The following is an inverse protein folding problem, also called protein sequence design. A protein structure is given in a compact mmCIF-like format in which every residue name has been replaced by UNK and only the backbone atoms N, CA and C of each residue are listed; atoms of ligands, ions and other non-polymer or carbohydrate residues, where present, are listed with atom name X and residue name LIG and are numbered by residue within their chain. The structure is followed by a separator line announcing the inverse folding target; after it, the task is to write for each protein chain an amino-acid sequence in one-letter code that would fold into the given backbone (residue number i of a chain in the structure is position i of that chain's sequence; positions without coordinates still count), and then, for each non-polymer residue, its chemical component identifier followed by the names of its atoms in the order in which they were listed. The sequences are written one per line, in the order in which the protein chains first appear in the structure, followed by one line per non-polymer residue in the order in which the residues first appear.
data_IF_168369418822
#
_entry.id   IF_168369418822
#
_cell.length_a   1.000
_cell.length_b   1.000
_cell.length_c   1.000
_cell.angle_alpha   90.00
_cell.angle_beta   90.00
_cell.angle_gamma   90.00
#
_symmetry.space_group_name_H-M   'P 1'
#
loop_
_entity.id
_entity.type
_entity.pdbx_description
1 polymer ?
#
# COMPACT_ATOMS: atom_id res chain seq x y z
N UNK A 1 40.67 -22.32 -2.03
CA UNK A 1 39.50 -21.60 -2.11
C UNK A 1 38.09 -21.62 -2.86
N UNK A 2 37.24 -21.82 -1.86
CA UNK A 2 35.90 -22.30 -2.06
C UNK A 2 35.14 -21.64 -3.17
N UNK A 3 34.42 -22.77 -3.99
CA UNK A 3 33.36 -22.74 -4.93
C UNK A 3 32.54 -21.37 -4.45
N UNK A 4 32.35 -21.22 -3.63
CA UNK A 4 31.24 -20.30 -3.25
C UNK A 4 31.73 -18.86 -3.29
N UNK A 5 32.71 -18.57 -3.18
CA UNK A 5 33.71 -17.13 -2.92
C UNK A 5 33.75 -17.14 -4.33
N UNK A 6 34.62 -17.89 -5.44
CA UNK A 6 34.55 -17.62 -6.70
C UNK A 6 32.93 -17.40 -6.97
N UNK A 7 32.21 -17.88 -6.77
CA UNK A 7 30.33 -17.61 -7.47
C UNK A 7 29.85 -16.33 -7.29
N UNK A 8 29.97 -15.60 -6.08
CA UNK A 8 30.23 -14.47 -5.44
C UNK A 8 30.36 -13.24 -5.79
N UNK A 9 31.83 -13.77 -6.41
CA UNK A 9 32.73 -12.70 -6.98
C UNK A 9 32.27 -12.70 -8.51
N UNK A 10 32.18 -13.93 -8.70
CA UNK A 10 31.46 -13.77 -10.40
C UNK A 10 30.47 -13.32 -10.91
N UNK A 11 29.32 -13.46 -9.62
CA UNK A 11 27.99 -12.50 -10.02
C UNK A 11 27.72 -11.10 -9.63
N UNK A 12 28.72 -10.66 -8.73
CA UNK A 12 29.16 -9.51 -8.27
C UNK A 12 29.81 -8.70 -9.23
N UNK A 13 30.55 -9.17 -10.30
CA UNK A 13 31.47 -8.09 -11.75
C UNK A 13 30.25 -8.77 -12.75
N UNK A 14 29.22 -9.18 -12.92
CA UNK A 14 28.04 -9.46 -14.00
C UNK A 14 27.42 -8.12 -13.43
N UNK A 15 27.06 -8.12 -12.55
CA UNK A 15 25.93 -6.96 -11.75
C UNK A 15 27.00 -5.83 -11.99
N UNK A 16 27.72 -5.23 -11.51
CA UNK A 16 28.65 -4.28 -11.80
C UNK A 16 29.11 -3.61 -13.52
N UNK A 17 29.29 -4.80 -14.00
CA UNK A 17 30.01 -4.55 -15.59
C UNK A 17 28.31 -4.38 -16.51
N UNK A 18 27.10 -4.57 -15.99
CA UNK A 18 26.50 -3.90 -16.88
C UNK A 18 25.68 -2.93 -17.02
N UNK A 19 26.49 -1.90 -17.85
CA UNK A 19 25.50 -0.77 -18.26
C UNK A 19 24.42 -0.87 -19.34
N UNK A 20 23.50 -0.19 -18.50
CA UNK A 20 22.21 -0.31 -19.34
C UNK A 20 22.34 0.18 -20.46
N UNK A 21 21.54 -0.90 -21.53
CA UNK A 21 21.79 -0.05 -23.11
C UNK A 21 21.18 1.09 -22.94
N UNK A 22 21.90 2.33 -23.59
CA UNK A 22 21.11 3.22 -24.04
C UNK A 22 19.86 3.71 -24.62
N UNK A 23 19.72 2.58 -25.65
CA UNK A 23 18.81 2.61 -26.73
C UNK A 23 17.36 1.80 -25.87
N UNK A 24 17.96 0.96 -24.70
CA UNK A 24 16.68 0.61 -23.63
C UNK A 24 16.03 1.69 -22.71
N UNK A 25 17.00 2.52 -22.13
CA UNK A 25 16.68 3.89 -21.11
C UNK A 25 16.12 5.00 -22.41
N UNK A 26 16.06 4.91 -23.31
CA UNK A 26 15.88 6.04 -24.63
C UNK A 26 13.89 5.76 -24.71
N UNK A 27 14.17 4.58 -24.90
CA UNK A 27 12.80 3.90 -25.24
C UNK A 27 11.97 3.81 -24.27
N UNK A 28 12.62 3.71 -22.71
CA UNK A 28 11.66 3.88 -21.71
C UNK A 28 11.40 5.31 -21.24
N UNK A 29 12.14 6.29 -21.59
CA UNK A 29 11.91 7.79 -21.44
C UNK A 29 11.28 8.42 -22.48
N UNK A 30 11.28 7.72 -23.93
CA UNK A 30 10.42 7.97 -24.77
C UNK A 30 8.93 7.77 -24.59
N UNK A 31 8.31 6.43 -24.07
CA UNK A 31 7.55 6.21 -23.68
C UNK A 31 6.60 6.70 -22.47
N UNK A 32 7.26 6.76 -21.81
CA UNK A 32 7.73 7.77 -20.86
C UNK A 32 6.98 9.19 -21.27
N UNK A 33 7.50 9.82 -21.88
CA UNK A 33 7.10 11.60 -22.71
C UNK A 33 5.93 11.12 -23.06
N UNK A 34 6.00 10.56 -24.23
CA UNK A 34 4.67 10.27 -25.22
C UNK A 34 3.28 9.98 -24.44
N UNK A 35 3.46 9.50 -22.96
CA UNK A 35 2.27 9.02 -22.03
C UNK A 35 1.89 10.40 -21.44
N UNK A 36 2.58 11.17 -20.97
CA UNK A 36 1.96 12.68 -20.57
C UNK A 36 2.01 13.58 -21.33
N UNK A 37 2.34 13.58 -22.91
CA UNK A 37 2.04 14.95 -23.77
C UNK A 37 0.50 14.77 -24.24
N UNK A 38 -0.89 14.19 -23.90
CA UNK A 38 -2.06 13.43 -24.16
C UNK A 38 -2.86 14.98 -22.89
N UNK A 39 -2.81 16.03 -23.24
CA UNK A 39 -4.05 16.87 -22.67
C UNK A 39 -5.02 17.09 -23.85
N UNK A 40 -6.09 16.57 -23.35
CA UNK A 40 -7.45 17.47 -23.82
C UNK A 40 -8.77 17.10 -22.88
N UNK A 41 -9.45 18.20 -22.22
CA UNK A 41 -10.93 18.19 -21.90
C UNK A 41 -11.87 17.47 -21.40
N UNK A 42 -11.90 17.16 -20.25
CA UNK A 42 -13.38 16.69 -19.49
C UNK A 42 -14.75 17.82 -19.84
N UNK A 43 -15.51 17.47 -20.13
CA UNK A 43 -16.83 17.94 -20.05
C UNK A 43 -18.25 17.59 -18.80
N UNK A 44 -18.11 18.84 -18.59
CA UNK A 44 -19.10 18.71 -17.06
C UNK A 44 -20.52 18.39 -17.46
N UNK A 45 -21.13 17.26 -17.04
CA UNK A 45 -22.36 16.98 -16.13
C UNK A 45 -22.81 16.19 -15.76
N UNK A 46 -23.34 15.92 -14.96
CA UNK A 46 -23.90 15.23 -13.81
C UNK A 46 -22.75 14.34 -12.88
N UNK A 47 -22.34 15.09 -11.55
CA UNK A 47 -21.95 14.41 -10.53
C UNK A 47 -23.20 14.67 -9.24
N UNK A 48 -23.62 13.23 -9.34
CA UNK A 48 -23.92 12.92 -7.61
C UNK A 48 -23.11 12.36 -7.09
N UNK A 49 -22.70 13.40 -5.47
CA UNK A 49 -22.19 13.42 -4.63
C UNK A 49 -22.35 12.58 -3.79
N UNK A 50 -21.81 11.23 -3.82
CA UNK A 50 -22.26 10.34 -2.92
C UNK A 50 -20.81 11.32 -1.73
N UNK A 51 -21.32 11.11 -0.37
CA UNK A 51 -20.44 11.39 0.50
C UNK A 51 -20.26 10.60 1.34
N UNK A 52 -18.85 10.71 1.02
CA UNK A 52 -18.07 9.59 1.83
C UNK A 52 -17.90 10.33 3.33
N UNK A 53 -18.17 9.61 4.39
CA UNK A 53 -18.59 10.41 6.07
C UNK A 53 -16.52 9.99 5.98
N UNK A 54 -15.53 10.60 5.96
CA UNK A 54 -13.99 9.51 7.10
C UNK A 54 -14.67 9.96 8.11
N UNK A 55 -15.10 9.23 9.21
CA UNK A 55 -15.48 9.78 10.33
C UNK A 55 -13.71 9.59 11.52
N UNK A 56 -13.39 10.67 11.46
CA UNK A 56 -12.10 10.55 12.05
C UNK A 56 -12.80 10.60 13.82
N UNK A 57 -12.39 9.84 14.72
CA UNK A 57 -12.91 9.44 15.88
C UNK A 57 -11.62 9.92 16.62
N UNK A 58 -11.44 11.01 17.58
CA UNK A 58 -10.84 11.33 18.19
C UNK A 58 -10.76 10.99 19.63
N UNK A 59 -9.59 9.86 19.70
CA UNK A 59 -9.59 9.04 20.81
C UNK A 59 -8.62 9.58 21.86
N UNK A 60 -9.46 10.33 22.93
CA UNK A 60 -8.97 10.93 24.19
C UNK A 60 -7.05 10.20 24.70
N UNK A 61 -6.35 10.90 24.67
CA UNK A 61 -4.19 10.27 24.67
C UNK A 61 -4.91 9.67 26.03
N UNK A 62 -5.88 9.30 26.90
CA UNK A 62 -5.57 8.42 27.82
C UNK A 62 -5.39 7.05 27.81
N UNK A 63 -5.76 6.50 26.48
CA UNK A 63 -6.44 4.80 26.61
C UNK A 63 -5.10 4.23 25.88
N UNK A 64 -4.28 5.78 25.60
CA UNK A 64 -2.93 4.40 24.70
C UNK A 64 -1.68 3.24 26.14
N UNK A 65 -1.63 3.69 26.94
CA UNK A 65 -1.81 2.58 27.70
C UNK A 65 -2.59 1.09 27.61
N UNK A 66 -3.25 0.98 27.51
CA UNK A 66 -4.85 0.24 28.30
C UNK A 66 -5.14 -1.07 26.83
N UNK A 67 -4.57 -0.65 25.38
CA UNK A 67 -5.11 -1.73 24.52
C UNK A 67 -3.35 -2.75 24.42
N UNK A 68 -3.15 -3.31 25.25
CA UNK A 68 -2.38 -4.40 24.92
C UNK A 68 -2.83 -5.48 23.96
N UNK A 69 -2.56 -4.83 22.99
CA UNK A 69 -2.54 -5.36 21.55
C UNK A 69 -1.30 -5.61 21.22
N UNK A 70 -0.13 -6.94 21.14
CA UNK A 70 0.90 -6.98 20.63
C UNK A 70 0.90 -6.91 19.11
N UNK A 71 1.50 -5.48 18.78
CA UNK A 71 1.64 -4.81 17.91
C UNK A 71 1.35 -5.79 16.20
N UNK A 72 0.86 -5.56 15.10
CA UNK A 72 0.71 -6.50 14.28
C UNK A 72 2.47 -6.90 13.68
N UNK A 73 3.41 -5.61 13.73
CA UNK A 73 4.33 -5.51 13.33
C UNK A 73 5.30 -6.61 14.42
N UNK A 74 5.05 -6.68 15.16
CA UNK A 74 6.10 -8.03 15.72
C UNK A 74 5.78 -9.41 15.91
N UNK A 75 4.78 -9.87 15.14
CA UNK A 75 4.72 -10.90 14.99
C UNK A 75 5.39 -11.47 13.35
N UNK A 76 5.32 -12.75 12.55
CA UNK A 76 5.76 -13.26 11.53
C UNK A 76 5.69 -12.54 9.88
N UNK A 77 4.93 -11.27 10.00
CA UNK A 77 4.64 -10.56 9.04
C UNK A 77 5.82 -9.79 8.58
N UNK A 78 6.08 -10.28 7.44
CA UNK A 78 7.35 -10.04 6.95
C UNK A 78 6.89 -8.86 5.31
N UNK A 79 6.60 -7.93 5.06
CA UNK A 79 6.63 -7.37 3.54
C UNK A 79 8.02 -6.75 3.27
N UNK A 80 8.28 -8.36 2.19
CA UNK A 80 9.85 -7.89 1.39
C UNK A 80 10.70 -7.67 2.06
N UNK A 81 10.67 -7.64 3.50
CA UNK A 81 12.03 -7.40 4.26
C UNK A 81 11.57 -6.11 4.84
N UNK A 82 10.80 -5.30 4.75
CA UNK A 82 10.50 -3.95 5.23
C UNK A 82 9.97 -3.57 6.75
N UNK A 83 9.67 -4.93 7.22
CA UNK A 83 9.43 -4.97 9.15
C UNK A 83 10.46 -6.33 9.13
N UNK A 84 11.58 -5.63 9.02
CA UNK A 84 13.17 -6.13 9.46
C UNK A 84 12.83 -6.25 11.12
N UNK A 85 13.93 -7.35 11.61
CA UNK A 85 14.41 -7.46 13.03
C UNK A 85 14.39 -5.47 13.55
N UNK A 86 14.98 -5.02 13.01
CA UNK A 86 14.93 -3.65 13.31
C UNK A 86 13.72 -3.04 13.78
N UNK A 87 12.73 -2.99 12.65
CA UNK A 87 11.03 -2.44 13.12
C UNK A 87 10.77 -3.21 14.49
N UNK A 88 10.51 -4.27 14.16
CA UNK A 88 9.95 -5.35 15.05
C UNK A 88 10.45 -4.96 16.49
N UNK A 89 12.01 -4.76 16.79
CA UNK A 89 12.51 -3.82 18.03
C UNK A 89 12.21 -2.41 18.64
N UNK A 90 11.96 -1.86 17.23
CA UNK A 90 11.62 -0.41 17.59
C UNK A 90 10.04 -0.17 18.11
N UNK A 91 9.27 -1.66 17.32
CA UNK A 91 7.92 -1.76 17.67
C UNK A 91 7.32 -2.36 18.86
N UNK A 92 8.23 -3.39 19.75
CA UNK A 92 8.43 -3.58 20.86
C UNK A 92 8.20 -2.79 22.19
N UNK A 93 9.02 -1.97 21.38
CA UNK A 93 9.54 -1.21 22.35
C UNK A 93 8.18 0.07 22.36
N UNK A 94 7.57 0.17 22.02
CA UNK A 94 6.27 0.92 21.93
C UNK A 94 6.68 2.38 20.69
N UNK A 95 7.34 2.26 19.53
CA UNK A 95 7.87 3.03 18.55
C UNK A 95 6.64 3.46 17.74
N UNK A 96 5.70 2.62 17.62
CA UNK A 96 4.43 2.41 16.99
C UNK A 96 3.34 3.51 17.13
N UNK A 97 2.24 3.78 16.84
CA UNK A 97 1.57 4.79 17.29
C UNK A 97 0.13 4.19 16.30
N UNK A 98 -1.17 4.02 17.41
CA UNK A 98 -2.36 3.89 17.05
C UNK A 98 -3.04 4.54 16.54
N UNK A 99 -3.89 4.54 15.46
CA UNK A 99 -4.26 5.47 14.54
C UNK A 99 -5.72 5.31 14.65
N UNK A 100 -6.48 4.26 14.78
CA UNK A 100 -7.73 3.49 14.35
C UNK A 100 -9.12 4.35 14.36
N UNK A 101 -8.30 4.51 12.46
CA UNK A 101 -8.79 6.00 11.54
C UNK A 101 -9.43 4.63 10.53
N UNK A 102 -10.76 5.07 10.02
CA UNK A 102 -11.83 4.20 9.39
C UNK A 102 -12.26 4.82 7.70
N UNK A 103 -12.19 4.32 6.81
CA UNK A 103 -12.80 4.54 5.61
C UNK A 103 -13.72 3.39 5.41
N UNK A 104 -15.38 3.81 4.90
CA UNK A 104 -16.43 2.86 4.88
C UNK A 104 -16.86 3.07 4.00
N UNK A 105 -17.44 2.66 3.21
CA UNK A 105 -18.45 2.33 1.99
C UNK A 105 -18.85 1.30 1.74
N UNK A 106 -20.57 0.79 1.41
CA UNK A 106 -21.23 -0.35 1.01
C UNK A 106 -20.85 -1.50 2.32
N UNK A 107 -20.98 -0.79 3.79
CA UNK A 107 -21.01 -1.96 5.01
C UNK A 107 -19.08 -2.26 5.08
N UNK A 108 -18.34 -1.95 4.38
CA UNK A 108 -17.17 -2.45 4.14
C UNK A 108 -16.23 -1.52 4.46
N UNK A 109 -15.24 -1.27 5.70
CA UNK A 109 -14.36 -0.60 6.58
C UNK A 109 -13.21 -0.41 6.00
N UNK A 110 -11.86 0.28 5.51
CA UNK A 110 -10.87 0.42 5.41
C UNK A 110 -10.67 0.95 6.68
N UNK A 111 -10.03 -0.08 7.58
CA UNK A 111 -9.67 0.76 9.04
C UNK A 111 -7.88 -0.07 9.27
N UNK A 112 -7.35 1.93 9.16
CA UNK A 112 -6.11 1.66 9.65
C UNK A 112 -6.09 1.67 11.19
N UNK A 113 -5.05 1.07 11.74
CA UNK A 113 -5.26 0.64 13.19
C UNK A 113 -3.62 1.40 13.82
N UNK A 114 -2.75 1.02 12.98
CA UNK A 114 -0.96 1.23 13.41
C UNK A 114 -0.29 1.68 12.65
N UNK A 115 0.22 3.29 12.69
CA UNK A 115 1.31 3.18 12.08
C UNK A 115 2.97 2.85 12.59
N UNK A 116 3.96 3.00 12.15
CA UNK A 116 5.34 2.77 12.21
C UNK A 116 6.20 3.81 11.21
N UNK A 117 6.89 5.07 11.54
CA UNK A 117 7.38 5.75 10.47
C UNK A 117 8.57 6.08 11.06
N UNK A 118 9.42 6.06 10.04
CA UNK A 118 10.78 6.36 9.53
C UNK A 118 10.85 7.84 9.01
N UNK A 119 12.37 8.02 8.67
CA UNK A 119 13.06 9.49 8.20
C UNK A 119 12.38 8.81 6.60
N UNK A 120 12.62 7.95 6.16
CA UNK A 120 12.46 7.84 4.33
C UNK A 120 11.02 6.37 4.83
N UNK A 121 10.68 6.04 5.22
CA UNK A 121 9.72 4.82 5.61
C UNK A 121 8.67 5.15 5.75
N UNK A 122 7.16 4.85 5.92
CA UNK A 122 6.29 4.71 6.14
C UNK A 122 5.56 3.24 6.50
N UNK A 123 5.36 2.52 7.50
CA UNK A 123 4.42 1.28 7.57
C UNK A 123 3.29 1.57 8.49
N UNK A 124 1.95 1.09 7.15
CA UNK A 124 0.50 0.75 8.50
C UNK A 124 -0.22 -0.57 8.22
N UNK A 125 -0.75 -0.91 9.35
CA UNK A 125 -0.98 -1.86 9.53
C UNK A 125 -2.67 -1.84 9.52
N UNK A 126 -3.27 -1.88 8.69
CA UNK A 126 -5.07 -2.16 7.78
C UNK A 126 -5.34 -3.62 8.23
N UNK A 127 -6.64 -3.09 8.14
CA UNK A 127 -8.21 -4.53 7.99
C UNK A 127 -8.97 -3.63 7.18
N UNK A 128 -9.64 -5.03 6.67
CA UNK A 128 -10.90 -4.90 5.63
C UNK A 128 -11.77 -5.28 6.81
N UNK A 129 -12.89 -4.34 6.76
CA UNK A 129 -13.71 -5.09 7.81
C UNK A 129 -15.08 -5.19 7.79
N UNK A 130 -15.78 -5.72 7.62
CA UNK A 130 -17.24 -5.87 7.18
C UNK A 130 -17.89 -4.93 8.68
N UNK A 131 -19.08 -4.48 8.76
CA UNK A 131 -19.88 -3.60 10.07
C UNK A 131 -19.38 -4.54 11.08
N UNK A 132 -19.88 -6.17 11.66
CA UNK A 132 -19.39 -6.68 12.50
C UNK A 132 -17.99 -7.14 12.95
N UNK A 133 -17.14 -6.36 12.30
CA UNK A 133 -15.58 -6.17 12.71
C UNK A 133 -14.82 -7.08 11.79
N UNK A 134 -15.85 -8.42 11.42
CA UNK A 134 -15.15 -9.51 11.11
C UNK A 134 -14.29 -9.36 9.43
N UNK A 135 -13.39 -9.85 9.31
CA UNK A 135 -12.16 -9.56 7.64
C UNK A 135 -13.34 -10.24 6.73
N UNK A 136 -13.71 -9.16 5.80
CA UNK A 136 -13.88 -9.55 4.65
C UNK A 136 -13.27 -10.12 3.69
N UNK A 137 -14.29 -11.66 3.35
CA UNK A 137 -13.39 -12.77 2.68
C UNK A 137 -12.61 -12.51 1.75
N UNK A 138 -11.48 -12.81 1.52
CA UNK A 138 -10.44 -12.61 0.14
C UNK A 138 -10.99 -13.55 -0.76
N UNK A 139 -11.90 -12.72 -2.16
CA UNK A 139 -12.89 -13.31 -2.83
C UNK A 139 -12.95 -12.24 -3.67
N UNK A 140 -12.93 -12.67 -5.18
CA UNK A 140 -12.91 -11.82 -5.91
C UNK A 140 -14.16 -11.88 -7.11
N UNK A 141 -14.71 -10.54 -7.50
CA UNK A 141 -15.79 -11.09 -8.74
C UNK A 141 -15.07 -11.01 -10.04
N UNK A 142 -14.75 -12.02 -10.71
CA UNK A 142 -13.81 -12.29 -11.94
C UNK A 142 -15.15 -12.53 -13.73
N UNK A 143 -16.73 -12.07 -13.21
CA UNK A 143 -17.71 -12.43 -14.11
C UNK A 143 -16.93 -11.01 -15.49
N UNK A 144 -16.87 -12.30 -16.49
CA UNK A 144 -16.93 -11.31 -17.68
C UNK A 144 -14.81 -11.69 -18.23
N UNK A 145 -13.97 -12.04 -17.13
CA UNK A 145 -12.91 -11.50 -17.08
C UNK A 145 -12.29 -13.41 -17.86
N UNK A 146 -11.38 -12.85 -18.82
CA UNK A 146 -10.49 -14.51 -19.41
C UNK A 146 -9.98 -14.94 -17.93
N UNK A 147 -9.89 -15.23 -17.34
CA UNK A 147 -9.34 -15.88 -16.20
C UNK A 147 -8.29 -16.97 -16.50
N UNK A 148 -7.48 -16.83 -16.17
CA UNK A 148 -6.35 -17.79 -16.65
C UNK A 148 -5.72 -18.96 -15.36
N UNK A 149 -5.12 -18.01 -14.45
CA UNK A 149 -5.25 -19.07 -13.13
C UNK A 149 -6.88 -19.15 -12.42
N UNK A 150 -6.68 -20.47 -12.59
CA UNK A 150 -8.30 -21.22 -11.96
C UNK A 150 -7.97 -21.99 -10.57
N UNK A 151 -8.73 -21.77 -9.44
CA UNK A 151 -8.28 -22.79 -8.54
C UNK A 151 -8.99 -23.85 -8.61
N UNK A 152 -8.55 -24.79 -9.43
CA UNK A 152 -9.25 -26.91 -9.78
C UNK A 152 -10.70 -26.54 -9.24
N UNK A 153 -11.13 -26.17 -8.29
CA UNK A 153 -12.56 -27.14 -7.22
C UNK A 153 -13.26 -25.53 -7.28
N UNK A 154 -13.00 -24.54 -7.82
CA UNK A 154 -13.72 -23.54 -7.63
C UNK A 154 -13.81 -22.56 -6.27
N UNK A 155 -12.84 -22.93 -5.44
CA UNK A 155 -12.72 -22.84 -3.94
C UNK A 155 -12.18 -21.33 -4.11
N UNK A 156 -12.34 -20.55 -2.51
CA UNK A 156 -11.55 -19.39 -2.18
C UNK A 156 -9.98 -19.34 -3.31
N UNK A 157 -9.72 -18.33 -3.88
CA UNK A 157 -8.55 -17.73 -4.07
C UNK A 157 -7.48 -17.46 -3.24
N UNK A 158 -6.39 -18.41 -3.10
CA UNK A 158 -5.26 -18.17 -2.66
C UNK A 158 -4.26 -17.09 -2.59
N UNK A 159 -4.24 -16.85 -3.89
CA UNK A 159 -3.57 -15.85 -4.60
C UNK A 159 -4.90 -14.75 -5.10
N UNK A 160 -4.06 -13.76 -6.11
CA UNK A 160 -4.93 -12.83 -6.55
C UNK A 160 -4.70 -13.73 -7.94
N UNK A 161 -6.45 -13.42 -8.46
CA UNK A 161 -6.69 -13.96 -9.65
C UNK A 161 -5.78 -13.21 -11.18
N UNK A 162 -5.57 -13.62 -11.75
CA UNK A 162 -4.84 -13.21 -13.54
C UNK A 162 -5.78 -13.87 -14.23
N UNK A 163 -5.83 -12.72 -14.97
CA UNK A 163 -6.53 -12.47 -16.07
C UNK A 163 -5.46 -12.48 -17.35
N UNK A 164 -6.33 -12.86 -18.47
CA UNK A 164 -5.97 -11.67 -20.16
C UNK A 164 -6.81 -10.67 -20.11
N UNK A 165 -6.36 -9.45 -20.44
CA UNK A 165 -7.27 -8.63 -21.15
C UNK A 165 -6.60 -8.74 -22.83
N UNK A 166 -8.01 -8.56 -23.22
CA UNK A 166 -8.09 -8.73 -24.60
C UNK A 166 -6.87 -7.15 -25.53
N UNK A 167 -6.43 -7.92 -26.61
CA UNK A 167 -5.59 -6.50 -26.81
C UNK A 167 -4.58 -6.10 -26.43
N UNK A 168 -4.30 -6.61 -24.82
CA UNK A 168 -3.25 -6.24 -24.10
C UNK A 168 -1.91 -7.50 -24.46
N UNK A 169 -0.78 -7.68 -24.52
CA UNK A 169 -0.22 -8.78 -24.51
C UNK A 169 0.40 -9.32 -23.08
N UNK A 170 0.42 -10.40 -22.70
CA UNK A 170 0.72 -10.58 -21.37
C UNK A 170 -0.72 -10.74 -20.34
N UNK A 171 -0.16 -10.88 -18.98
CA UNK A 171 -1.37 -11.35 -18.04
C UNK A 171 -1.42 -9.80 -17.33
N UNK A 172 -2.67 -9.86 -16.96
CA UNK A 172 -2.71 -8.74 -15.67
C UNK A 172 -3.07 -9.69 -14.30
N UNK A 173 -2.92 -8.81 -12.96
CA UNK A 173 -3.49 -9.28 -12.06
C UNK A 173 -4.72 -8.53 -11.21
N UNK A 174 -5.78 -9.21 -11.04
CA UNK A 174 -6.85 -8.43 -9.95
C UNK A 174 -6.38 -8.34 -8.66
N UNK A 175 -6.50 -7.16 -8.66
CA UNK A 175 -5.50 -6.89 -7.15
C UNK A 175 -7.54 -6.53 -6.44
N UNK A 176 -6.89 -7.56 -4.81
CA UNK A 176 -8.58 -7.36 -3.89
C UNK A 176 -8.97 -5.81 -3.89
N UNK A 177 -7.96 -4.39 -3.69
CA UNK A 177 -8.46 -3.78 -3.22
C UNK A 177 -8.12 -2.67 -4.56
N UNK A 178 -9.20 -2.19 -5.16
CA UNK A 178 -9.10 -2.18 -6.71
C UNK A 178 -9.13 -0.61 -6.82
N UNK A 179 -8.47 -0.09 -7.84
CA UNK A 179 -8.80 1.60 -8.26
C UNK A 179 -8.98 2.07 -9.60
N UNK A 180 -9.31 2.86 -10.07
CA UNK A 180 -9.64 3.59 -11.28
C UNK A 180 -8.36 4.29 -11.59
N UNK A 181 -7.44 4.87 -10.52
CA UNK A 181 -6.18 5.34 -11.05
C UNK A 181 -5.02 4.68 -11.98
N UNK A 182 -4.21 5.73 -12.68
CA UNK A 182 -3.59 5.33 -13.78
C UNK A 182 -2.74 4.14 -13.29
N UNK A 183 -2.27 4.65 -12.46
CA UNK A 183 -1.20 3.92 -11.40
C UNK A 183 -1.32 2.24 -11.02
N UNK A 184 -2.95 1.87 -10.98
CA UNK A 184 -3.66 0.93 -10.51
C UNK A 184 -3.30 0.88 -9.09
N UNK A 185 -2.80 1.59 -8.57
CA UNK A 185 -2.42 2.06 -6.55
C UNK A 185 -3.20 3.17 -6.31
N UNK A 186 -4.33 1.98 -4.77
CA UNK A 186 -5.61 2.62 -4.82
C UNK A 186 -4.90 3.59 -3.70
N UNK A 187 -3.59 3.85 -3.18
CA UNK A 187 -2.94 4.59 -1.91
C UNK A 187 -1.76 5.74 -2.52
N UNK A 188 -1.61 6.36 -1.70
CA UNK A 188 -0.67 7.49 -2.32
C UNK A 188 -0.38 8.45 -0.69
N UNK A 189 0.81 9.47 -0.79
CA UNK A 189 0.89 10.32 0.48
C UNK A 189 0.99 11.38 -0.21
N UNK A 190 1.06 12.40 0.28
CA UNK A 190 0.52 13.66 0.48
C UNK A 190 1.17 14.57 1.20
N UNK A 191 2.05 15.43 1.59
CA UNK A 191 2.67 16.63 2.20
C UNK A 191 1.61 17.46 2.68
N UNK A 192 1.44 18.28 3.87
CA UNK A 192 0.67 19.25 4.23
C UNK A 192 -0.23 20.17 3.43
N UNK A 193 0.81 20.38 1.91
CA UNK A 193 -0.09 21.46 0.83
C UNK A 193 -0.44 20.74 0.12
N UNK A 194 -0.73 19.36 0.32
CA UNK A 194 -1.45 18.33 -0.47
C UNK A 194 -0.39 17.68 -2.09
N UNK A 195 0.70 18.10 -2.09
CA UNK A 195 1.73 17.74 -2.99
C UNK A 195 2.51 16.13 -2.73
N UNK A 196 1.92 15.20 -4.09
CA UNK A 196 1.96 13.75 -3.96
C UNK A 196 3.66 13.67 -3.50
N UNK A 197 3.99 13.04 -2.90
CA UNK A 197 5.11 12.13 -2.24
C UNK A 197 5.52 11.28 -3.10
N UNK A 198 6.53 11.41 -3.72
CA UNK A 198 7.01 9.82 -4.73
C UNK A 198 7.25 9.27 -3.61
N UNK A 199 6.69 8.40 -3.37
CA UNK A 199 7.30 6.86 -3.12
C UNK A 199 7.50 5.52 -3.49
N UNK A 200 8.45 4.66 -3.72
CA UNK A 200 7.88 2.88 -3.57
C UNK A 200 6.77 2.43 -2.92
N UNK A 201 5.83 1.78 -3.17
CA UNK A 201 4.75 0.92 -2.69
C UNK A 201 4.74 -0.15 -2.65
N UNK A 202 4.44 -0.87 -1.34
CA UNK A 202 4.48 -2.55 -1.24
C UNK A 202 3.08 -2.65 -0.29
N UNK A 203 2.10 -3.14 -0.54
CA UNK A 203 1.15 -4.40 0.06
C UNK A 203 0.94 -5.49 0.31
N UNK A 204 0.22 -6.09 0.82
CA UNK A 204 -0.23 -7.54 0.83
C UNK A 204 -1.12 -8.12 -0.33
N UNK A 205 -2.13 -6.64 -0.18
CA UNK A 205 -3.48 -6.52 -0.79
C UNK A 205 -4.01 -7.53 -0.64
N UNK A 206 -4.41 -7.46 0.57
CA UNK A 206 -5.18 -8.99 1.43
C UNK A 206 -6.07 -7.91 2.13
N UNK A 207 -7.39 -9.08 2.66
CA UNK A 207 -7.89 -8.37 4.33
C UNK A 207 -7.25 -8.22 5.25
N UNK A 208 -6.19 -7.87 5.85
CA UNK A 208 -5.54 -7.53 6.80
C UNK A 208 -4.01 -7.50 5.81
N UNK A 209 -3.35 -6.53 6.65
CA UNK A 209 -1.96 -6.74 5.91
C UNK A 209 -1.28 -5.26 6.03
N UNK A 210 0.06 -4.97 5.88
CA UNK A 210 0.61 -4.32 5.85
C UNK A 210 0.90 -3.08 4.83
N UNK A 211 0.59 -2.01 4.65
CA UNK A 211 1.12 -1.15 3.48
C UNK A 211 2.10 -0.04 4.00
N UNK A 212 3.08 -0.37 3.05
CA UNK A 212 4.37 0.44 3.48
C UNK A 212 4.62 1.46 1.76
N UNK A 213 5.43 2.38 2.32
CA UNK A 213 5.95 3.39 1.47
C UNK A 213 7.38 3.98 2.13
N UNK A 214 8.35 3.78 1.03
CA UNK A 214 9.85 3.97 0.85
C UNK A 214 10.21 5.33 -0.25
N UNK A 215 10.47 5.90 0.23
CA UNK A 215 11.29 6.99 -0.15
C UNK A 215 12.75 6.62 -1.04
N UNK A 216 13.31 7.11 -2.18
CA UNK A 216 14.37 6.91 -2.81
C UNK A 216 15.62 7.60 -1.64
N UNK A 217 14.92 7.50 -0.10
CA UNK A 217 16.67 8.41 0.55
C UNK A 217 15.88 9.63 0.95
N UNK A 218 15.13 10.45 0.02
CA UNK A 218 14.57 11.72 0.73
C UNK A 218 13.78 11.32 1.89
N UNK A 219 14.19 12.58 2.95
CA UNK A 219 13.36 12.36 4.02
C UNK A 219 11.81 12.94 3.91
N UNK A 220 10.89 12.15 4.51
CA UNK A 220 9.53 12.43 4.53
C UNK A 220 9.35 13.42 5.72
N UNK A 221 8.29 14.71 4.79
CA UNK A 221 8.02 15.67 5.30
C UNK A 221 7.52 15.33 7.15
N UNK A 222 7.24 16.18 8.41
CA UNK A 222 7.15 16.09 9.70
C UNK A 222 5.63 15.94 9.38
N UNK A 223 4.16 16.46 8.72
CA UNK A 223 3.50 15.82 8.51
C UNK A 223 2.94 15.50 7.30
N UNK A 224 2.01 13.77 7.00
CA UNK A 224 1.97 13.26 5.84
C UNK A 224 0.41 13.25 5.75
N UNK A 225 0.05 13.30 4.79
CA UNK A 225 -1.71 12.77 4.61
C UNK A 225 -1.56 11.43 3.97
N UNK A 226 -1.68 10.66 4.24
CA UNK A 226 -2.35 8.75 3.38
C UNK A 226 -3.86 9.41 2.51
N UNK A 227 -3.77 9.37 1.29
CA UNK A 227 -5.08 9.17 0.37
C UNK A 227 -5.07 8.02 0.35
N UNK A 228 -6.16 8.10 0.23
CA UNK A 228 -6.82 6.68 -0.15
C UNK A 228 -8.16 7.12 -1.14
N UNK A 229 -8.06 6.23 -2.58
CA UNK A 229 -9.07 6.13 -3.68
C UNK A 229 -8.88 4.58 -4.38
N UNK A 230 -9.88 4.08 -3.63
CA UNK A 230 -10.42 2.87 -3.89
C UNK A 230 -11.82 2.80 -4.62
N UNK A 231 -12.33 1.77 -5.78
CA UNK A 231 -13.62 1.38 -6.67
C UNK A 231 -13.73 0.41 -5.97
N UNK A 232 -13.41 -0.63 -5.45
CA UNK A 232 -13.68 -2.09 -5.33
C UNK A 232 -12.67 -2.64 -4.37
N UNK A 233 -13.31 -3.28 -3.38
CA UNK A 233 -12.77 -4.42 -2.36
C UNK A 233 -13.32 -5.90 -2.85
N UNK A 234 -12.49 -6.57 -3.11
CA UNK A 234 -12.88 -8.26 -3.30
C UNK A 234 -13.69 -8.19 -4.46
N UNK A 235 -14.99 -8.73 -4.16
CA UNK A 235 -16.52 -8.53 -5.32
C UNK A 235 -17.38 -7.46 -5.05
N UNK A 236 -17.02 -6.38 -4.13
CA UNK A 236 -18.07 -5.13 -3.86
C UNK A 236 -17.07 -4.19 -4.53
N UNK A 237 -18.17 -3.62 -5.44
CA UNK A 237 -17.77 -2.21 -6.02
C UNK A 237 -18.11 -0.85 -5.02
N UNK A 238 -17.47 -0.25 -4.72
CA UNK A 238 -17.86 0.84 -4.04
C UNK A 238 -17.62 1.97 -4.51
N UNK A 239 -17.10 2.89 -3.31
CA UNK A 239 -16.10 4.10 -3.37
C UNK A 239 -15.45 4.55 -1.84
N UNK A 240 -14.01 3.94 -1.12
CA UNK A 240 -13.29 4.22 -0.50
C UNK A 240 -12.69 5.49 -0.68
N UNK A 241 -13.19 6.42 -0.27
CA UNK A 241 -12.11 7.67 -0.79
C UNK A 241 -12.18 8.47 0.25
N UNK A 242 -10.76 8.83 1.10
CA UNK A 242 -10.59 9.63 1.87
C UNK A 242 -9.21 10.22 2.40
N UNK A 243 -8.93 10.48 3.56
CA UNK A 243 -7.46 11.07 3.67
C UNK A 243 -7.50 11.03 5.27
N UNK A 244 -6.26 10.12 5.94
CA UNK A 244 -6.09 10.32 6.84
C UNK A 244 -4.18 10.59 7.37
N UNK A 245 -4.18 11.86 8.19
CA UNK A 245 -3.12 12.42 8.61
C UNK A 245 -2.17 11.67 9.66
N UNK A 246 -0.76 11.90 9.10
CA UNK A 246 0.23 10.71 9.55
C UNK A 246 1.19 12.39 10.10
N UNK A 247 0.90 11.82 11.70
CA UNK A 247 1.84 13.38 12.30
C UNK A 247 3.40 12.40 12.86
N UNK A 248 4.21 12.92 12.25
CA UNK A 248 5.47 11.65 12.66
C UNK A 248 6.21 12.23 14.18
N UNK A 249 5.95 13.85 14.32
CA UNK A 249 5.98 13.83 16.17
C UNK A 249 6.05 13.23 17.00
N UNK A 250 4.67 12.41 17.17
CA UNK A 250 3.86 11.41 17.86
C UNK A 250 5.11 10.21 17.63
N UNK A 251 5.33 9.85 16.39
CA UNK A 251 6.29 8.38 16.03
C UNK A 251 7.90 9.09 16.68
N UNK A 252 7.94 10.32 16.39
CA UNK A 252 9.41 10.19 16.76
C UNK A 252 9.60 11.20 18.58
N UNK A 253 8.42 11.47 19.37
CA UNK A 253 8.86 11.40 20.52
C UNK A 253 8.50 9.99 20.92
N UNK A 254 7.86 8.56 20.72
CA UNK A 254 8.06 7.52 21.18
C UNK A 254 9.75 6.91 21.03
N UNK A 255 10.06 7.21 19.46
CA UNK A 255 11.33 7.22 19.72
C UNK A 255 12.78 7.50 20.88
N UNK A 256 11.83 9.38 21.10
CA UNK A 256 13.06 9.74 21.82
C UNK A 256 12.28 9.04 23.17
N UNK A 257 11.53 8.75 23.44
CA UNK A 257 11.05 8.28 25.28
C UNK A 257 11.66 6.61 25.24
N UNK A 258 12.18 6.25 24.22
CA UNK A 258 12.73 4.34 24.20
C UNK A 258 14.49 4.62 24.14
N UNK A 259 15.23 5.72 24.24
CA UNK A 259 16.42 5.86 24.84
C UNK A 259 16.55 6.63 25.94
#
# INVERSE_FOLDING_TARGET
MSISKKLKKTVKNQIEETVVPKELDDQIRASFIRYHEKKEKFSMKKRVLTICLAAAILLPTGVYAALNSSSYFTGENNLNGLVNEGVKRAVSEGLSVPMDQKITDQGISIHFQEVYVEDTKVLIHYRIEKEDGGLVPFEFDTTGLDVISVEPDGSKYVENPTYQEKGVEGFRVLNFIGTDREDNIPYYLTDAEGKEIMTGIADHDRPEGILAFVTDGSKLPQSITLNVDANRIGKTKGKWSGKVVIDQSKAQEATKAAK
#
